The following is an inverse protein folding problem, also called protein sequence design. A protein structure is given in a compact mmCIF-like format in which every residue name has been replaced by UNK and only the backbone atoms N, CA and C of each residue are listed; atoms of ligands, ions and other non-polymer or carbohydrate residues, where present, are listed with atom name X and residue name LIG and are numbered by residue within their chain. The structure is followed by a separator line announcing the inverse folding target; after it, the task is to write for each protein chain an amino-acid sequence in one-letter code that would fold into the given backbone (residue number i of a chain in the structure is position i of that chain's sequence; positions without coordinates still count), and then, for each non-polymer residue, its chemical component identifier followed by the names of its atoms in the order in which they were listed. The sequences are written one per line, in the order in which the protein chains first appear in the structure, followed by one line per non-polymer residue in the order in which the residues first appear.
data_IF_236847272360
#
_entry.id   IF_236847272360
#
_cell.length_a   1.000
_cell.length_b   1.000
_cell.length_c   1.000
_cell.angle_alpha   90.00
_cell.angle_beta   90.00
_cell.angle_gamma   90.00
#
_symmetry.space_group_name_H-M   'P 1'
#
loop_
_entity.id
_entity.type
_entity.pdbx_description
1 polymer ?
#
# COMPACT_ATOMS: atom_id res chain seq x y z
N UNK A 1 -6.23 14.90 0.86
CA UNK A 1 -6.83 13.19 0.92
C UNK A 1 -6.00 12.58 -0.10
N UNK A 2 -5.34 11.08 0.16
CA UNK A 2 -5.10 10.89 -1.00
C UNK A 2 -5.90 10.74 -2.43
N UNK A 3 -5.44 11.66 -3.38
CA UNK A 3 -6.64 11.37 -4.09
C UNK A 3 -5.96 10.06 -5.48
N UNK A 4 -7.29 8.56 -5.84
CA UNK A 4 -7.01 7.86 -5.97
C UNK A 4 -6.28 8.12 -7.70
N UNK A 5 -5.31 8.12 -7.76
CA UNK A 5 -4.90 8.35 -9.43
C UNK A 5 -4.44 7.30 -9.69
N UNK A 6 -4.36 6.83 -11.30
CA UNK A 6 -4.16 5.95 -12.04
C UNK A 6 -2.48 5.57 -11.59
N UNK A 7 -1.50 6.58 -11.28
CA UNK A 7 -0.46 6.17 -10.94
C UNK A 7 -0.39 5.25 -9.54
N UNK A 8 -1.24 5.83 -8.70
CA UNK A 8 -0.88 5.35 -7.51
C UNK A 8 -1.98 3.97 -7.45
N UNK A 9 -2.45 3.78 -8.42
CA UNK A 9 -3.38 2.41 -8.21
C UNK A 9 -2.15 1.31 -9.01
N UNK A 10 -1.93 1.69 -10.31
CA UNK A 10 -0.50 1.25 -10.49
C UNK A 10 0.37 0.52 -9.68
N UNK A 11 1.37 1.64 -9.35
CA UNK A 11 1.71 1.26 -8.22
C UNK A 11 1.64 0.32 -7.24
N UNK A 12 0.20 0.51 -6.83
CA UNK A 12 -0.41 -0.34 -5.70
C UNK A 12 -0.50 -2.06 -6.19
N UNK A 13 -0.51 -2.30 -7.38
CA UNK A 13 -0.58 -3.53 -8.09
C UNK A 13 1.01 -4.31 -8.34
N UNK A 14 1.51 -3.04 -9.23
CA UNK A 14 3.02 -3.61 -9.35
C UNK A 14 4.04 -4.22 -8.41
N UNK A 15 3.95 -2.58 -7.51
CA UNK A 15 4.94 -2.71 -6.29
C UNK A 15 3.91 -1.94 -5.13
N UNK A 16 3.19 -2.89 -4.58
CA UNK A 16 2.01 -2.72 -3.36
C UNK A 16 2.98 -1.32 -1.79
N UNK A 17 4.31 -1.93 -1.77
CA UNK A 17 5.50 -1.31 -0.87
C UNK A 17 5.25 0.48 -1.56
N UNK A 18 5.41 0.64 -3.00
CA UNK A 18 5.95 1.38 -3.48
C UNK A 18 4.78 2.38 -3.55
N UNK A 19 3.44 1.90 -3.33
CA UNK A 19 2.48 2.88 -3.42
C UNK A 19 1.89 3.46 -2.18
N UNK A 20 2.20 2.42 -1.03
CA UNK A 20 2.45 3.24 0.23
C UNK A 20 3.73 4.23 0.93
N UNK A 21 4.39 3.70 0.66
CA UNK A 21 5.84 4.57 0.30
C UNK A 21 5.37 6.30 -0.11
N UNK A 22 4.64 6.58 -1.44
CA UNK A 22 4.34 7.41 -1.76
C UNK A 22 3.36 8.10 -1.61
N UNK A 23 2.36 7.21 -0.42
CA UNK A 23 1.09 7.97 -0.13
C UNK A 23 1.19 8.25 1.55
N UNK A 24 2.10 7.70 2.23
CA UNK A 24 2.84 7.73 3.43
C UNK A 24 3.66 7.70 4.22
N UNK A 25 4.49 7.08 2.99
CA UNK A 25 6.13 7.57 3.48
C UNK A 25 6.49 5.99 3.82
N UNK A 26 7.57 6.08 5.27
CA UNK A 26 8.02 5.07 5.50
C UNK A 26 7.42 4.88 6.76
N UNK A 27 6.42 4.23 6.78
CA UNK A 27 5.23 3.32 8.07
C UNK A 27 5.67 2.39 8.48
N UNK A 28 5.00 1.73 9.19
CA UNK A 28 5.07 0.11 9.43
C UNK A 28 4.22 -0.66 8.63
N UNK A 29 3.03 0.30 8.20
CA UNK A 29 2.14 -0.27 6.95
C UNK A 29 3.09 -0.63 5.35
N UNK A 30 4.16 0.19 5.56
CA UNK A 30 5.32 0.27 4.64
C UNK A 30 5.70 -1.36 4.65
N UNK A 31 6.31 -1.33 5.75
CA UNK A 31 7.40 -2.43 6.04
C UNK A 31 6.50 -3.75 6.55
N UNK A 32 4.95 -4.03 6.80
CA UNK A 32 4.11 -4.75 6.40
C UNK A 32 4.16 -5.21 4.98
N UNK A 33 3.80 -4.27 4.43
CA UNK A 33 3.59 -4.42 2.82
C UNK A 33 4.72 -5.40 2.41
N UNK A 34 6.00 -4.64 2.63
CA UNK A 34 7.00 -5.72 2.01
C UNK A 34 7.26 -7.23 2.77
N UNK A 35 7.05 -7.55 3.77
CA UNK A 35 6.87 -8.97 4.34
C UNK A 35 5.58 -9.44 3.78
N UNK A 36 4.41 -9.17 3.67
CA UNK A 36 3.22 -9.81 2.76
C UNK A 36 3.64 -9.93 1.61
N UNK A 37 4.40 -9.11 0.47
CA UNK A 37 4.65 -9.42 -0.81
C UNK A 37 5.66 -10.33 -1.20
N UNK A 38 6.78 -10.30 0.21
CA UNK A 38 7.56 -11.43 0.25
C UNK A 38 7.32 -12.96 0.52
N UNK A 39 6.35 -13.26 1.61
CA UNK A 39 5.77 -13.75 1.80
C UNK A 39 4.51 -14.92 0.69
N UNK A 40 4.33 -14.13 -0.07
CA UNK A 40 2.76 -14.37 -0.61
C UNK A 40 2.18 -12.46 -1.70
N UNK A 41 2.87 -12.38 -2.83
CA UNK A 41 2.14 -10.81 -3.64
C UNK A 41 1.04 -10.93 -3.51
N UNK A 42 -0.07 -11.83 -3.81
CA UNK A 42 -1.62 -11.55 -3.41
C UNK A 42 -2.14 -10.72 -2.08
N UNK A 43 -1.78 -11.66 -0.69
CA UNK A 43 -1.97 -10.93 0.16
C UNK A 43 -1.31 -9.38 0.28
N UNK A 44 0.04 -9.11 -0.34
CA UNK A 44 0.59 -8.01 -0.35
C UNK A 44 -0.15 -6.73 -1.10
N UNK A 45 -0.46 -6.91 -2.21
CA UNK A 45 -1.33 -6.48 -2.95
C UNK A 45 -2.88 -6.00 -2.59
N UNK A 46 -3.33 -6.96 -2.08
CA UNK A 46 -4.80 -6.29 -0.96
C UNK A 46 -4.45 -5.72 -0.18
N UNK A 47 -3.62 -5.87 0.54
CA UNK A 47 -2.88 -4.65 1.91
C UNK A 47 -2.82 -2.98 0.81
N UNK A 48 -1.79 -3.36 -0.65
CA UNK A 48 -1.73 -2.62 -0.97
C UNK A 48 -3.11 -1.46 -1.11
N UNK A 49 -4.23 -2.10 -2.31
CA UNK A 49 -5.05 -1.61 -2.60
C UNK A 49 -5.94 -1.21 -1.39
N UNK A 50 -6.07 -1.98 -0.42
CA UNK A 50 -7.05 -1.84 0.77
C UNK A 50 -6.26 -0.07 1.52
N UNK A 51 -5.14 0.07 1.58
CA UNK A 51 -4.65 1.16 1.70
C UNK A 51 -4.95 2.52 0.83
N UNK A 52 -4.87 2.13 -0.11
CA UNK A 52 -5.04 3.65 -1.33
C UNK A 52 -6.53 3.71 -1.24
N UNK A 53 -7.41 2.86 -1.28
CA UNK A 53 -9.21 3.17 -1.22
C UNK A 53 -9.65 3.20 0.20
N UNK A 54 -8.97 2.80 1.13
CA UNK A 54 -9.52 3.30 2.46
C UNK A 54 -8.37 3.79 3.41
N UNK A 55 -7.82 5.02 2.92
CA UNK A 55 -7.40 5.29 3.88
C UNK A 55 -7.52 6.24 5.10
N UNK A 56 -8.52 5.76 5.58
CA UNK A 56 -8.58 6.54 7.12
C UNK A 56 -8.74 5.30 8.09
N UNK A 57 -9.05 3.90 7.18
CA UNK A 57 -9.13 2.73 8.66
C UNK A 57 -7.87 1.98 8.80
N UNK A 58 -6.56 2.50 8.79
CA UNK A 58 -5.27 1.95 8.86
C UNK A 58 -4.75 2.63 10.22
N UNK A 59 -5.14 2.52 11.31
CA UNK A 59 -4.45 3.72 12.30
C UNK A 59 -2.87 3.17 12.41
N UNK A 60 -2.22 2.41 11.59
CA UNK A 60 -0.84 1.69 11.90
C UNK A 60 -0.44 3.55 11.57
N UNK A 61 0.07 4.24 11.85
CA UNK A 61 0.76 5.77 11.88
C UNK A 61 2.29 5.79 11.84
#
# INVERSE_FOLDING_TARGET
MPSVNPLTLVAAILLPPLALFLTRGITPAFWLSIVLTLIGYLPGMIFGLAAVFFPRQIPIR
#
